data_IF_299308402929
#
_entry.id   IF_299308402929
#
_cell.length_a   1.000
_cell.length_b   1.000
_cell.length_c   1.000
_cell.angle_alpha   90.00
_cell.angle_beta   90.00
_cell.angle_gamma   90.00
#
_symmetry.space_group_name_H-M   'P 1'
#
loop_
_entity.id
_entity.type
_entity.pdbx_description
1 polymer ?
#
# COMPACT_ATOMS: atom_id res chain seq x y z
N UNK A 1 -3.89 11.95 0.61
CA UNK A 1 -3.55 10.82 1.74
C UNK A 1 -2.49 10.02 1.43
N UNK A 2 -1.58 9.35 2.01
CA UNK A 2 -0.98 8.63 1.53
C UNK A 2 -1.34 7.81 0.88
N UNK A 3 -0.96 7.86 -0.24
CA UNK A 3 -1.64 6.35 -1.47
C UNK A 3 -0.40 5.57 -1.74
N UNK A 4 -0.29 4.49 -1.71
CA UNK A 4 0.41 3.70 -2.21
C UNK A 4 0.05 2.56 -2.99
N UNK A 5 0.88 2.34 -4.21
CA UNK A 5 0.89 1.59 -5.09
C UNK A 5 2.08 0.68 -5.30
N UNK A 6 1.70 -0.33 -5.89
CA UNK A 6 3.42 -0.86 -6.44
C UNK A 6 4.56 -0.82 -6.94
N UNK A 7 3.72 0.50 -8.17
CA UNK A 7 4.90 0.96 -8.93
C UNK A 7 5.06 2.47 -8.34
N UNK A 8 4.44 3.20 -7.25
CA UNK A 8 5.69 3.75 -6.31
C UNK A 8 6.38 2.85 -5.73
N UNK A 9 6.10 2.05 -4.92
CA UNK A 9 6.58 1.22 -3.83
C UNK A 9 8.03 0.65 -4.86
N UNK A 10 7.93 0.01 -6.00
CA UNK A 10 9.05 0.29 -6.86
C UNK A 10 9.79 1.38 -7.08
N UNK A 11 9.63 2.63 -7.55
CA UNK A 11 10.34 3.36 -7.85
C UNK A 11 11.07 3.95 -6.48
N UNK A 12 10.13 4.11 -5.30
CA UNK A 12 10.65 5.12 -3.93
C UNK A 12 11.58 4.10 -3.54
N UNK A 13 11.52 2.69 -3.22
CA UNK A 13 12.19 1.94 -2.34
C UNK A 13 13.64 1.26 -3.51
N UNK A 14 13.09 1.60 -4.80
CA UNK A 14 14.72 1.07 -5.98
C UNK A 14 14.18 -0.28 -5.76
N UNK A 15 13.46 -1.45 -6.18
CA UNK A 15 13.17 -2.86 -6.18
C UNK A 15 12.90 -2.77 -7.43
N UNK A 16 12.68 -4.37 -7.42
CA UNK A 16 12.15 -4.67 -8.64
C UNK A 16 10.27 -4.45 -8.24
N UNK A 17 9.43 -4.67 -9.85
CA UNK A 17 8.12 -5.08 -9.60
C UNK A 17 7.20 -6.25 -8.17
N UNK A 18 7.94 -7.80 -8.60
CA UNK A 18 7.94 -8.43 -7.93
C UNK A 18 8.44 -8.33 -6.81
N UNK A 19 9.25 -7.85 -6.44
CA UNK A 19 9.93 -7.44 -4.96
C UNK A 19 8.57 -6.20 -3.89
N UNK A 20 8.57 -5.16 -4.73
CA UNK A 20 7.75 -4.05 -4.25
C UNK A 20 5.91 -4.59 -4.13
N UNK A 21 5.67 -6.17 -5.28
CA UNK A 21 4.51 -6.33 -5.20
C UNK A 21 4.78 -7.38 -3.51
N UNK A 22 5.68 -8.30 -3.10
CA UNK A 22 5.23 -9.34 -2.28
C UNK A 22 5.48 -8.46 -1.02
N UNK A 23 6.24 -7.40 -1.01
CA UNK A 23 6.16 -6.59 0.33
C UNK A 23 4.85 -6.11 0.94
N UNK A 24 4.02 -5.57 -0.26
CA UNK A 24 2.50 -5.02 0.01
C UNK A 24 1.80 -6.22 0.30
N UNK A 25 1.83 -7.53 -0.27
CA UNK A 25 0.94 -8.16 0.04
C UNK A 25 1.15 -8.97 1.41
N UNK A 26 2.58 -8.97 2.01
CA UNK A 26 3.18 -9.29 2.98
C UNK A 26 2.47 -7.78 4.28
N UNK A 27 2.09 -6.71 3.96
CA UNK A 27 1.95 -5.54 4.65
C UNK A 27 -0.10 -6.18 4.48
N UNK A 28 -0.40 -6.24 3.43
CA UNK A 28 -2.18 -6.30 3.45
C UNK A 28 -2.33 -7.59 4.23
N UNK A 29 -1.95 -8.57 4.08
CA UNK A 29 -1.94 -9.97 5.05
C UNK A 29 -1.54 -9.97 5.97
N UNK A 30 -0.52 -8.83 6.94
CA UNK A 30 -0.88 -8.45 8.11
C UNK A 30 -1.73 -7.50 8.67
N UNK A 31 -2.75 -7.13 7.90
CA UNK A 31 -3.03 -5.74 8.39
C UNK A 31 -3.02 -4.47 8.04
N UNK A 32 -1.49 -4.39 7.92
CA UNK A 32 -0.85 -2.68 7.72
C UNK A 32 -1.66 -1.96 6.74
N UNK A 33 -1.76 -2.64 5.76
CA UNK A 33 -2.01 -2.15 4.23
C UNK A 33 -3.59 -2.55 4.03
N UNK A 34 -4.38 -1.47 3.31
CA UNK A 34 -5.80 -1.69 3.29
C UNK A 34 -6.27 -1.40 1.61
N UNK A 35 -6.44 -2.41 0.54
CA UNK A 35 -6.77 -2.02 -0.60
C UNK A 35 -8.03 -1.18 -0.42
N UNK A 36 -8.32 -0.24 -1.20
CA UNK A 36 -9.17 0.71 -1.42
C UNK A 36 -9.22 1.12 -2.65
N UNK A 37 -9.17 0.44 -3.67
CA UNK A 37 -9.71 0.46 -5.18
C UNK A 37 -10.87 -0.21 -5.57
N UNK A 38 -10.96 -1.38 -5.31
CA UNK A 38 -11.71 -2.77 -5.43
C UNK A 38 -11.52 -2.74 -7.10
N UNK A 39 -9.98 -2.65 -7.57
CA UNK A 39 -9.67 -2.81 -9.02
C UNK A 39 -8.71 -3.94 -8.95
N UNK A 40 -8.80 -4.86 -10.15
CA UNK A 40 -8.28 -5.93 -10.43
C UNK A 40 -6.37 -5.38 -10.67
N UNK A 41 -6.35 -4.47 -11.29
CA UNK A 41 -5.44 -3.23 -11.71
C UNK A 41 -5.27 -2.25 -11.49
N UNK A 42 -3.85 -1.53 -11.16
CA UNK A 42 -3.48 0.28 -10.34
C UNK A 42 -4.44 0.25 -8.96
N UNK A 43 -4.21 -1.00 -8.04
CA UNK A 43 -4.99 -1.05 -6.82
C UNK A 43 -3.75 -0.03 -5.67
N UNK A 44 -4.77 0.42 -4.90
CA UNK A 44 -4.47 1.60 -3.91
C UNK A 44 -4.46 1.06 -2.59
N UNK A 45 -3.37 1.46 -1.87
CA UNK A 45 -2.98 0.67 -0.54
C UNK A 45 -3.19 1.94 0.53
N UNK A 46 -3.84 1.88 1.70
CA UNK A 46 -3.29 2.94 2.80
C UNK A 46 -3.45 2.42 3.97
N UNK A 47 -2.01 2.79 4.91
CA UNK A 47 -2.10 2.22 5.72
C UNK A 47 -3.08 3.02 6.92
N UNK A 48 -4.12 2.28 7.10
CA UNK A 48 -5.30 2.66 7.83
C UNK A 48 -5.25 3.36 9.02
N UNK A 49 -4.58 2.41 10.02
CA UNK A 49 -4.03 3.38 11.49
C UNK A 49 -3.13 4.57 11.27
N UNK A 50 -2.53 4.48 10.49
CA UNK A 50 -2.06 6.06 10.19
C UNK A 50 -2.63 7.10 9.88
N UNK A 51 -3.25 7.10 9.09
CA UNK A 51 -4.46 7.25 8.22
C UNK A 51 -5.36 8.20 9.67
N UNK A 52 -5.80 7.21 10.01
CA UNK A 52 -7.02 7.38 11.26
C UNK A 52 -6.03 8.40 12.67
N UNK A 53 -4.98 8.20 12.99
CA UNK A 53 -4.24 8.61 13.52
C UNK A 53 -4.17 10.33 13.33
N UNK A 54 -3.59 10.58 12.13
CA UNK A 54 -3.80 11.86 11.52
C UNK A 54 -5.10 12.56 11.22
N UNK A 55 -6.05 12.02 11.44
CA UNK A 55 -7.84 12.41 11.36
C UNK A 55 -7.77 13.00 12.68
N UNK A 56 -7.45 12.80 13.64
CA UNK A 56 -7.65 12.63 15.27
C UNK A 56 -8.97 12.24 15.67
N UNK A 57 -8.86 11.04 14.32
CA UNK A 57 -10.54 10.31 15.39
C UNK A 57 -9.19 9.01 16.62
#
# INVERSE_FOLDING_TARGET
MPRLTVERAQSELAVTFPTASTAIKVLEATGILVETTGRARGKSYVYKDYVDLLRNE
#
